data_IF_685669508598
#
_entry.id   IF_685669508598
#
_cell.length_a   1.000
_cell.length_b   1.000
_cell.length_c   1.000
_cell.angle_alpha   90.00
_cell.angle_beta   90.00
_cell.angle_gamma   90.00
#
_symmetry.space_group_name_H-M   'P 1'
#
loop_
_entity.id
_entity.type
_entity.pdbx_description
1 polymer ?
#
# COMPACT_ATOMS: atom_id res chain seq x y z
N UNK A 1 28.08 -15.52 -33.06
CA UNK A 1 27.47 -15.87 -31.82
C UNK A 1 26.47 -14.50 -31.67
N UNK A 2 25.53 -14.86 -31.85
CA UNK A 2 24.46 -13.86 -31.09
C UNK A 2 24.61 -13.61 -29.69
N UNK A 3 24.34 -12.45 -29.36
CA UNK A 3 23.86 -12.05 -27.79
C UNK A 3 22.30 -11.19 -28.50
N UNK A 4 21.11 -11.42 -27.04
CA UNK A 4 20.17 -10.88 -27.35
C UNK A 4 20.17 -10.50 -25.92
N UNK A 5 18.80 -9.15 -25.67
CA UNK A 5 18.59 -8.60 -24.30
C UNK A 5 16.85 -9.29 -24.61
N UNK A 6 16.06 -9.64 -23.96
CA UNK A 6 14.58 -9.46 -24.06
C UNK A 6 14.01 -9.07 -22.34
N UNK A 7 12.65 -9.37 -22.42
CA UNK A 7 11.93 -9.11 -21.19
C UNK A 7 10.89 -9.78 -21.35
N UNK A 8 9.74 -9.88 -20.72
CA UNK A 8 8.39 -10.37 -20.43
C UNK A 8 7.11 -9.92 -21.40
N UNK A 9 6.83 -10.76 -21.66
CA UNK A 9 5.45 -10.08 -22.54
C UNK A 9 4.48 -9.07 -21.82
N UNK A 10 4.19 -7.95 -22.20
CA UNK A 10 3.41 -6.77 -22.46
C UNK A 10 4.11 -5.78 -21.39
N UNK A 11 5.34 -5.58 -21.93
CA UNK A 11 6.22 -4.49 -21.64
C UNK A 11 5.93 -3.26 -21.33
N UNK A 12 6.52 -3.22 -19.95
CA UNK A 12 6.10 -1.98 -19.66
C UNK A 12 7.38 -1.11 -19.58
N UNK A 13 7.46 0.17 -18.71
CA UNK A 13 8.26 0.86 -19.07
C UNK A 13 9.60 0.57 -18.34
N UNK A 14 9.28 0.16 -16.96
CA UNK A 14 10.49 -0.39 -16.22
C UNK A 14 11.54 -1.77 -17.18
N UNK A 15 10.52 -2.77 -17.68
CA UNK A 15 11.06 -3.71 -18.77
C UNK A 15 11.69 -2.84 -19.90
N UNK A 16 11.15 -1.94 -20.51
CA UNK A 16 11.77 -0.94 -21.81
C UNK A 16 12.90 -0.39 -21.23
N UNK A 17 12.82 -0.23 -20.26
CA UNK A 17 14.33 0.95 -19.79
C UNK A 17 15.38 0.45 -19.16
N UNK A 18 15.07 -0.54 -18.86
CA UNK A 18 15.74 -1.90 -18.40
C UNK A 18 16.53 -2.75 -19.54
N UNK A 19 15.68 -2.65 -20.90
CA UNK A 19 16.11 -3.28 -22.09
C UNK A 19 17.01 -2.35 -22.54
N UNK A 20 16.97 -1.18 -22.47
CA UNK A 20 17.48 -0.25 -23.73
C UNK A 20 18.87 0.25 -22.54
N UNK A 21 18.68 0.12 -21.09
CA UNK A 21 20.04 0.13 -20.06
C UNK A 21 21.09 -0.62 -20.46
N UNK A 22 20.54 -2.27 -20.21
CA UNK A 22 21.46 -3.67 -20.68
C UNK A 22 21.88 -3.35 -21.78
N UNK A 23 21.25 -3.08 -23.34
CA UNK A 23 21.81 -2.32 -24.26
C UNK A 23 23.31 -1.62 -24.67
N UNK A 24 23.23 -0.93 -23.24
CA UNK A 24 24.72 0.11 -23.66
C UNK A 24 25.38 -0.60 -22.25
N UNK A 25 25.01 -1.82 -21.39
CA UNK A 25 26.06 -2.40 -20.39
C UNK A 25 26.83 -3.48 -21.62
N UNK A 26 25.68 -4.11 -22.80
CA UNK A 26 26.01 -5.26 -23.51
C UNK A 26 26.17 -4.41 -25.18
N UNK A 27 26.91 -3.45 -25.53
CA UNK A 27 26.42 -2.92 -26.86
C UNK A 27 26.56 -4.11 -28.19
N UNK A 28 26.86 -5.19 -28.04
CA UNK A 28 27.04 -6.03 -29.03
C UNK A 28 25.28 -6.39 -28.99
N UNK A 29 24.77 -6.55 -27.82
CA UNK A 29 23.60 -7.51 -28.24
C UNK A 29 22.13 -6.77 -28.65
N UNK A 30 21.54 -7.53 -29.48
CA UNK A 30 20.64 -7.34 -29.80
C UNK A 30 19.23 -6.88 -28.96
N UNK A 31 18.36 -5.89 -28.91
CA UNK A 31 17.78 -5.72 -28.16
C UNK A 31 15.86 -6.37 -29.07
N UNK A 32 15.81 -7.56 -28.28
CA UNK A 32 14.40 -7.81 -28.57
C UNK A 32 13.47 -7.88 -28.04
N UNK A 33 12.22 -7.06 -28.69
CA UNK A 33 10.88 -6.69 -27.51
C UNK A 33 10.04 -8.04 -28.13
N UNK A 34 9.04 -8.02 -27.57
CA UNK A 34 7.02 -8.91 -27.70
C UNK A 34 6.71 -7.60 -28.51
N UNK A 35 5.52 -8.28 -29.40
CA UNK A 35 4.91 -7.37 -30.02
C UNK A 35 3.57 -6.86 -29.13
N UNK A 36 3.16 -7.22 -28.05
CA UNK A 36 2.30 -6.78 -27.51
C UNK A 36 3.12 -6.33 -25.72
N UNK A 37 3.24 -4.91 -26.31
CA UNK A 37 3.80 -3.66 -25.14
C UNK A 37 2.77 -2.79 -24.95
N UNK A 38 3.05 -2.62 -23.74
CA UNK A 38 2.18 -1.53 -23.11
C UNK A 38 2.21 -0.42 -23.48
N UNK A 39 0.42 0.73 -23.83
CA UNK A 39 0.32 1.31 -24.81
C UNK A 39 0.99 2.80 -24.50
N UNK A 40 1.23 2.68 -23.34
CA UNK A 40 1.89 4.27 -22.64
C UNK A 40 3.64 4.11 -23.53
N UNK A 41 4.16 3.21 -23.08
CA UNK A 41 5.69 2.42 -24.09
C UNK A 41 5.74 2.40 -25.24
N UNK A 42 4.45 2.10 -26.14
CA UNK A 42 4.35 2.05 -27.63
C UNK A 42 4.10 3.29 -27.80
N UNK A 43 3.45 4.49 -27.30
CA UNK A 43 3.42 5.71 -28.29
C UNK A 43 4.84 6.64 -27.87
N UNK A 44 5.64 6.12 -26.63
CA UNK A 44 6.82 6.67 -26.26
C UNK A 44 8.04 6.35 -27.15
N UNK A 45 7.80 5.18 -27.82
CA UNK A 45 8.97 4.51 -29.11
C UNK A 45 8.51 4.51 -30.48
N UNK A 46 7.16 5.09 -30.28
CA UNK A 46 6.82 5.51 -31.77
C UNK A 46 6.86 6.86 -32.09
N UNK A 47 7.48 7.76 -31.09
CA UNK A 47 8.16 9.37 -31.02
C UNK A 47 9.51 8.93 -31.50
N UNK A 48 9.92 8.12 -30.61
CA UNK A 48 11.51 8.20 -30.76
C UNK A 48 12.83 6.72 -31.35
N UNK A 49 11.64 6.51 -32.02
CA UNK A 49 12.15 5.20 -33.01
C UNK A 49 13.20 5.18 -33.51
N UNK A 50 13.68 6.30 -34.39
CA UNK A 50 15.04 6.57 -34.41
C UNK A 50 16.12 6.51 -33.22
N UNK A 51 15.89 6.64 -31.97
CA UNK A 51 16.98 6.34 -30.98
C UNK A 51 17.01 5.16 -30.35
N UNK A 52 15.71 4.21 -30.18
CA UNK A 52 15.71 2.88 -29.83
C UNK A 52 15.66 1.78 -30.63
N UNK A 53 16.43 1.53 -31.03
CA UNK A 53 16.73 0.56 -32.17
C UNK A 53 16.11 -1.05 -31.23
N UNK A 54 15.26 -1.96 -32.12
CA UNK A 54 14.76 -3.32 -31.11
C UNK A 54 13.92 -3.58 -32.74
N UNK A 55 14.47 -4.78 -32.45
CA UNK A 55 13.67 -5.86 -33.49
C UNK A 55 12.49 -6.85 -32.44
N UNK A 56 12.10 -7.16 -33.48
CA UNK A 56 10.58 -7.85 -32.96
C UNK A 56 11.14 -9.34 -32.44
N UNK A 57 11.07 -9.77 -31.14
CA UNK A 57 11.43 -11.55 -30.85
C UNK A 57 11.01 -12.63 -31.89
N UNK A 58 10.21 -12.40 -32.23
CA UNK A 58 9.44 -13.55 -33.32
C UNK A 58 10.56 -13.24 -34.72
N UNK A 59 11.61 -12.60 -34.80
CA UNK A 59 12.09 -12.55 -36.13
C UNK A 59 13.71 -12.59 -35.75
N UNK A 60 13.90 -13.30 -34.45
CA UNK A 60 14.87 -14.03 -33.68
C UNK A 60 15.01 -15.54 -34.45
N UNK A 61 16.95 -15.57 -34.89
CA UNK A 61 17.05 -17.03 -35.29
C UNK A 61 17.50 -17.43 -34.21
N UNK A 62 16.81 -18.41 -33.45
CA UNK A 62 17.11 -19.21 -32.06
C UNK A 62 18.61 -19.79 -32.03
N UNK A 63 18.60 -20.31 -33.30
CA UNK A 63 20.12 -21.46 -33.46
C UNK A 63 21.17 -21.17 -33.52
N UNK A 64 21.39 -19.82 -33.42
CA UNK A 64 22.88 -18.82 -33.71
C UNK A 64 23.13 -17.83 -32.64
N UNK A 65 22.34 -18.09 -30.96
CA UNK A 65 22.28 -17.49 -29.93
C UNK A 65 23.06 -18.10 -29.22
N UNK A 66 24.21 -17.63 -28.79
CA UNK A 66 25.17 -17.95 -27.27
C UNK A 66 25.05 -17.73 -26.00
N UNK A 67 24.14 -16.08 -26.19
CA UNK A 67 24.03 -15.44 -24.21
C UNK A 67 22.75 -14.47 -24.90
N UNK A 68 22.07 -15.29 -23.79
CA UNK A 68 20.72 -14.44 -23.29
C UNK A 68 20.52 -13.80 -22.32
N UNK A 69 20.79 -12.56 -22.10
CA UNK A 69 20.00 -11.48 -21.25
C UNK A 69 18.69 -11.32 -20.85
N UNK A 70 18.42 -11.19 -20.03
CA UNK A 70 17.23 -11.28 -19.57
C UNK A 70 16.72 -10.17 -18.35
N UNK A 71 15.93 -9.27 -18.69
CA UNK A 71 15.73 -7.84 -17.92
C UNK A 71 14.08 -8.07 -17.39
N UNK A 72 14.10 -7.72 -16.31
CA UNK A 72 12.96 -7.61 -15.22
C UNK A 72 11.81 -8.87 -15.41
N UNK A 73 12.09 -10.12 -15.51
CA UNK A 73 11.57 -11.10 -15.43
C UNK A 73 12.85 -12.57 -15.55
N UNK A 74 12.19 -13.07 -14.22
CA UNK A 74 12.72 -14.56 -14.03
C UNK A 74 12.04 -15.57 -14.42
N UNK A 75 11.05 -15.71 -14.56
CA UNK A 75 10.20 -16.83 -16.06
C UNK A 75 10.39 -17.02 -17.17
N UNK A 76 10.83 -18.33 -17.65
CA UNK A 76 10.75 -18.57 -19.27
C UNK A 76 9.57 -18.40 -20.01
N UNK A 77 8.07 -18.50 -18.97
CA UNK A 77 6.75 -18.21 -19.69
C UNK A 77 6.57 -17.21 -20.45
N UNK A 78 7.60 -16.61 -19.75
CA UNK A 78 7.11 -14.70 -20.07
C UNK A 78 7.56 -14.26 -21.14
N UNK A 79 8.85 -15.31 -21.43
CA UNK A 79 10.12 -14.86 -22.80
C UNK A 79 8.93 -14.91 -23.89
N UNK A 80 8.13 -15.89 -24.13
CA UNK A 80 7.47 -16.09 -25.67
C UNK A 80 8.30 -17.20 -26.10
N UNK A 81 8.03 -16.87 -28.02
CA UNK A 81 8.99 -17.74 -28.63
C UNK A 81 10.92 -17.72 -28.32
N UNK A 82 11.61 -16.97 -27.92
CA UNK A 82 12.46 -16.96 -27.09
C UNK A 82 12.54 -17.89 -26.19
N UNK A 83 11.60 -18.62 -25.78
CA UNK A 83 11.58 -19.51 -24.23
C UNK A 83 12.84 -20.68 -24.51
N UNK A 84 12.15 -21.15 -26.19
CA UNK A 84 12.81 -22.10 -26.68
C UNK A 84 14.25 -22.30 -26.63
N UNK A 85 15.01 -21.18 -26.45
CA UNK A 85 16.77 -21.39 -25.95
C UNK A 85 16.83 -22.13 -24.57
N UNK A 86 16.03 -22.05 -23.46
CA UNK A 86 16.13 -22.63 -22.04
C UNK A 86 16.67 -24.16 -22.81
N UNK A 87 16.25 -25.12 -23.91
CA UNK A 87 16.57 -26.14 -24.06
C UNK A 87 18.07 -26.40 -24.59
N UNK A 88 19.13 -25.06 -25.07
CA UNK A 88 20.37 -25.25 -25.76
C UNK A 88 21.53 -25.05 -24.48
N UNK A 89 22.23 -26.03 -24.20
CA UNK A 89 22.87 -26.39 -22.94
C UNK A 89 24.17 -25.17 -22.92
N UNK A 90 24.65 -25.24 -23.87
CA UNK A 90 26.06 -24.24 -24.05
C UNK A 90 25.16 -22.66 -24.05
N UNK A 91 23.69 -21.98 -23.58
CA UNK A 91 23.32 -20.66 -23.60
C UNK A 91 23.76 -20.36 -22.46
N UNK A 92 24.67 -19.33 -22.19
CA UNK A 92 25.10 -18.24 -21.43
C UNK A 92 23.42 -17.46 -20.87
N UNK A 93 23.19 -17.40 -19.86
CA UNK A 93 22.15 -16.79 -19.11
C UNK A 93 22.77 -15.69 -18.27
N UNK A 94 22.16 -14.20 -18.53
CA UNK A 94 22.44 -13.16 -17.66
C UNK A 94 21.32 -12.95 -16.96
N UNK A 95 20.76 -12.69 -15.87
CA UNK A 95 19.49 -12.18 -15.51
C UNK A 95 19.65 -10.95 -14.64
N UNK A 96 18.71 -9.78 -14.61
CA UNK A 96 18.12 -8.64 -14.04
C UNK A 96 17.09 -8.82 -13.41
N UNK A 97 16.80 -9.12 -12.49
CA UNK A 97 15.68 -8.88 -12.16
C UNK A 97 15.37 -8.35 -10.39
N UNK A 98 13.90 -7.31 -9.93
CA UNK A 98 13.48 -7.50 -9.00
C UNK A 98 12.80 -8.05 -8.38
N UNK A 99 12.29 -9.06 -8.80
CA UNK A 99 11.58 -10.19 -8.76
C UNK A 99 12.13 -11.24 -7.54
N UNK A 100 11.76 -11.83 -6.83
CA UNK A 100 11.66 -13.04 -6.52
C UNK A 100 10.87 -14.68 -7.25
N UNK A 101 11.79 -15.63 -7.30
CA UNK A 101 11.28 -16.77 -7.12
C UNK A 101 10.17 -17.96 -8.78
N UNK A 102 11.61 -17.01 -9.52
CA UNK A 102 11.46 -17.46 -10.90
C UNK A 102 12.05 -18.75 -11.21
N UNK A 103 11.88 -19.08 -12.37
CA UNK A 103 12.38 -20.84 -13.14
C UNK A 103 13.63 -20.55 -13.97
N UNK A 104 14.31 -19.38 -14.35
CA UNK A 104 15.36 -19.03 -15.27
C UNK A 104 16.87 -19.66 -14.11
N UNK A 105 16.85 -20.72 -14.73
CA UNK A 105 18.78 -21.25 -14.34
C UNK A 105 19.41 -20.39 -14.71
N UNK A 106 19.98 -19.13 -14.45
CA UNK A 106 21.03 -17.87 -15.02
C UNK A 106 22.55 -18.54 -14.69
N UNK A 107 23.45 -18.34 -15.79
CA UNK A 107 25.06 -18.58 -15.63
C UNK A 107 25.36 -17.23 -14.79
N UNK A 108 24.82 -16.19 -14.45
CA UNK A 108 24.63 -14.76 -13.57
C UNK A 108 24.01 -14.42 -13.42
N UNK A 109 23.19 -13.95 -11.85
CA UNK A 109 22.21 -12.97 -11.61
C UNK A 109 22.55 -11.66 -11.11
N UNK A 110 21.98 -10.89 -11.01
CA UNK A 110 22.03 -9.58 -10.03
C UNK A 110 19.95 -9.29 -9.93
N UNK A 111 19.80 -10.62 -8.76
CA UNK A 111 18.21 -10.06 -8.16
C UNK A 111 18.36 -9.79 -6.80
N UNK A 112 18.04 -8.81 -6.67
CA UNK A 112 17.77 -8.00 -5.18
C UNK A 112 16.41 -7.17 -5.12
N UNK A 113 15.95 -7.14 -4.23
CA UNK A 113 14.64 -6.10 -3.47
C UNK A 113 15.05 -4.92 -3.73
N UNK A 114 14.89 -4.13 -5.18
CA UNK A 114 14.61 -2.92 -5.25
C UNK A 114 13.20 -2.46 -5.64
N UNK A 115 12.92 -1.47 -5.57
CA UNK A 115 11.94 -0.39 -6.31
C UNK A 115 11.40 -1.28 -7.53
N UNK A 116 12.74 -1.03 -8.47
CA UNK A 116 12.81 -1.53 -9.87
C UNK A 116 14.02 -2.22 -10.91
N UNK A 117 13.57 -2.88 -11.18
CA UNK A 117 14.83 -3.28 -12.32
C UNK A 117 15.73 -2.70 -12.74
N UNK A 118 15.76 -1.36 -13.42
CA UNK A 118 16.58 -0.04 -14.21
C UNK A 118 17.33 0.21 -12.76
N UNK A 119 16.68 0.32 -11.79
CA UNK A 119 17.66 0.70 -10.55
C UNK A 119 18.84 -0.16 -10.49
N UNK A 120 18.86 -1.34 -10.85
CA UNK A 120 20.24 -2.53 -10.70
C UNK A 120 21.03 -2.15 -11.54
N UNK A 121 20.35 -1.48 -12.75
CA UNK A 121 20.99 -1.35 -13.99
C UNK A 121 21.59 0.43 -14.18
N UNK A 122 20.72 0.81 -13.86
CA UNK A 122 21.35 2.64 -13.46
C UNK A 122 22.62 2.72 -12.57
N UNK A 123 22.80 1.43 -11.30
CA UNK A 123 23.85 1.12 -10.24
C UNK A 123 24.94 0.68 -11.25
N UNK A 124 25.06 -0.25 -12.04
CA UNK A 124 25.91 -1.14 -12.74
C UNK A 124 26.63 0.09 -13.85
N UNK A 125 25.28 0.93 -14.71
CA UNK A 125 25.72 1.87 -15.89
C UNK A 125 26.89 3.09 -14.88
N UNK A 126 26.34 3.57 -13.54
CA UNK A 126 27.64 4.12 -12.81
C UNK A 126 29.26 3.47 -12.60
N UNK A 127 29.17 2.10 -11.92
CA UNK A 127 29.93 1.81 -12.01
C UNK A 127 31.03 1.32 -13.50
N UNK A 128 30.68 1.38 -14.17
CA UNK A 128 31.17 1.22 -15.68
C UNK A 128 31.49 2.57 -16.24
N UNK A 129 31.30 3.83 -15.89
CA UNK A 129 30.85 5.36 -16.10
C UNK A 129 30.34 5.18 -17.66
N UNK A 130 29.35 4.53 -17.68
CA UNK A 130 28.79 4.83 -18.85
C UNK A 130 28.29 6.62 -18.91
N UNK A 131 28.33 7.16 -19.97
CA UNK A 131 27.33 8.01 -20.71
C UNK A 131 25.96 7.93 -21.08
N UNK A 132 25.21 8.55 -20.80
CA UNK A 132 23.23 8.23 -21.12
C UNK A 132 23.11 9.50 -21.59
N UNK A 133 22.48 9.89 -22.58
CA UNK A 133 21.65 10.94 -23.09
C UNK A 133 20.37 11.06 -22.28
N UNK A 134 20.27 12.59 -22.51
CA UNK A 134 18.92 13.11 -21.70
C UNK A 134 17.80 12.16 -21.60
N UNK A 135 17.43 11.88 -23.09
CA UNK A 135 16.09 11.20 -23.17
C UNK A 135 16.15 9.71 -22.73
N UNK A 136 17.42 8.44 -22.65
CA UNK A 136 17.63 7.84 -21.72
C UNK A 136 17.69 7.96 -20.31
N UNK A 137 18.54 9.35 -19.76
CA UNK A 137 17.85 9.15 -18.78
C UNK A 137 16.16 9.43 -18.57
N UNK A 138 15.38 10.50 -18.96
CA UNK A 138 14.38 10.49 -19.23
C UNK A 138 13.49 9.05 -19.10
N UNK A 139 13.66 8.10 -19.98
CA UNK A 139 13.09 6.76 -19.92
C UNK A 139 13.68 5.98 -18.89
N UNK A 140 14.44 5.77 -18.57
CA UNK A 140 15.26 5.36 -17.19
C UNK A 140 14.49 5.62 -15.99
N UNK A 141 13.98 7.12 -15.83
CA UNK A 141 13.58 7.67 -14.94
C UNK A 141 12.11 7.36 -15.18
N UNK A 142 11.42 6.95 -16.05
CA UNK A 142 9.84 6.55 -16.19
C UNK A 142 10.08 4.88 -15.77
N UNK A 143 10.50 3.90 -16.35
CA UNK A 143 10.81 2.92 -15.39
C UNK A 143 10.72 3.02 -13.94
N UNK A 144 11.75 3.91 -13.44
CA UNK A 144 11.71 3.71 -11.92
C UNK A 144 10.63 4.68 -11.13
N UNK A 145 9.97 5.18 -11.83
CA UNK A 145 8.93 5.96 -11.45
C UNK A 145 7.26 5.17 -11.40
N UNK A 146 7.49 4.27 -12.30
CA UNK A 146 6.27 3.43 -12.42
C UNK A 146 6.30 2.01 -11.83
N UNK A 147 6.92 1.69 -11.33
CA UNK A 147 7.71 0.56 -10.24
C UNK A 147 7.64 1.09 -8.51
N UNK A 148 8.00 2.37 -8.59
CA UNK A 148 8.15 2.89 -7.21
C UNK A 148 6.73 3.60 -7.21
N UNK A 149 5.76 3.84 -7.97
CA UNK A 149 5.16 5.02 -8.10
C UNK A 149 5.32 6.42 -7.46
N UNK A 150 6.57 6.77 -8.15
CA UNK A 150 7.08 8.15 -8.09
C UNK A 150 7.47 8.09 -6.40
N UNK A 151 8.51 7.25 -6.10
CA UNK A 151 8.78 7.08 -4.99
C UNK A 151 8.25 7.14 -3.66
N UNK A 152 6.91 6.46 -3.89
CA UNK A 152 5.76 6.75 -3.00
C UNK A 152 5.33 5.00 -2.19
N UNK A 153 5.42 3.92 -3.14
CA UNK A 153 5.37 2.66 -2.89
C UNK A 153 6.22 2.30 -1.88
N UNK A 154 5.58 1.28 -0.81
CA UNK A 154 6.29 0.72 0.10
C UNK A 154 7.67 -0.16 -0.20
N UNK A 155 7.35 -0.43 -1.23
CA UNK A 155 8.72 -1.54 -2.23
C UNK A 155 9.39 -0.25 -2.36
N UNK A 156 9.54 1.53 -2.46
CA UNK A 156 10.75 1.82 -2.75
C UNK A 156 12.08 1.75 -1.97
N UNK A 157 13.49 1.82 -2.39
CA UNK A 157 14.73 1.64 -1.39
C UNK A 157 15.53 3.12 -1.68
N UNK A 158 16.26 3.17 -0.77
CA UNK A 158 17.20 4.59 -0.96
C UNK A 158 17.84 4.39 -2.18
N UNK A 159 18.26 3.32 -2.57
CA UNK A 159 18.56 3.14 -3.76
C UNK A 159 18.29 3.55 -5.08
N UNK A 160 16.75 3.23 -4.87
CA UNK A 160 15.99 3.76 -5.83
C UNK A 160 15.97 5.77 -6.30
N UNK A 161 15.93 6.09 -4.91
CA UNK A 161 15.87 7.26 -4.95
C UNK A 161 17.08 8.07 -5.15
N UNK A 162 18.44 7.34 -4.77
CA UNK A 162 19.44 7.81 -5.64
C UNK A 162 19.79 7.74 -7.01
N UNK A 163 18.87 6.70 -7.17
CA UNK A 163 19.44 6.47 -8.98
C UNK A 163 18.23 7.33 -9.32
N UNK A 164 17.18 8.12 -9.16
CA UNK A 164 16.21 8.92 -9.65
C UNK A 164 17.25 10.61 -9.47
N UNK A 165 17.76 10.24 -8.62
CA UNK A 165 18.93 11.94 -8.69
C UNK A 165 19.96 12.00 -9.30
N UNK A 166 20.14 10.53 -9.57
CA UNK A 166 21.11 10.81 -10.59
C UNK A 166 21.01 10.75 -12.02
N UNK A 167 19.51 9.86 -12.29
CA UNK A 167 18.88 10.31 -13.66
C UNK A 167 18.51 11.92 -13.73
N UNK A 168 18.34 12.42 -13.08
CA UNK A 168 17.95 13.73 -12.79
C UNK A 168 18.77 15.15 -13.17
N UNK A 169 20.16 14.24 -12.16
CA UNK A 169 21.48 15.31 -13.13
C UNK A 169 22.06 15.08 -14.30
N UNK A 170 21.59 13.89 -14.92
CA UNK A 170 21.65 13.82 -16.19
C UNK A 170 20.38 13.97 -17.06
N UNK A 171 19.64 15.48 -16.82
CA UNK A 171 18.77 16.06 -17.38
C UNK A 171 17.51 15.28 -17.97
N UNK A 172 16.93 14.10 -16.87
CA UNK A 172 15.79 13.24 -17.63
C UNK A 172 14.56 14.65 -17.28
N UNK A 173 13.48 14.30 -18.51
CA UNK A 173 12.33 15.31 -18.16
C UNK A 173 11.16 14.82 -17.43
N UNK A 174 10.92 15.52 -16.31
CA UNK A 174 9.52 15.28 -15.51
C UNK A 174 8.85 15.79 -16.42
N UNK A 175 8.51 16.75 -17.40
CA UNK A 175 7.70 16.66 -18.04
C UNK A 175 7.28 15.95 -19.01
N UNK A 176 8.00 15.31 -19.97
CA UNK A 176 8.08 14.09 -20.96
C UNK A 176 7.45 13.00 -19.55
N UNK A 177 7.60 12.66 -18.67
CA UNK A 177 7.77 11.54 -17.87
C UNK A 177 5.96 11.40 -17.44
N UNK A 178 5.91 12.83 -16.95
CA UNK A 178 4.58 13.34 -16.68
C UNK A 178 3.22 12.99 -18.23
N UNK A 179 3.64 13.02 -19.28
CA UNK A 179 2.33 12.76 -20.04
C UNK A 179 2.62 11.41 -20.70
N UNK A 180 3.50 10.55 -20.40
CA UNK A 180 3.73 8.91 -20.49
C UNK A 180 3.64 8.19 -19.43
N UNK A 181 3.24 8.67 -17.75
CA UNK A 181 3.01 7.63 -16.87
C UNK A 181 1.85 8.21 -16.34
N UNK A 182 1.30 9.45 -17.05
CA UNK A 182 -0.34 9.61 -16.64
C UNK A 182 -1.18 8.67 -17.50
N UNK A 183 -1.31 7.85 -16.35
CA UNK A 183 -2.64 6.85 -17.53
C UNK A 183 -4.01 8.00 -17.91
N UNK A 184 -3.42 8.35 -19.51
CA UNK A 184 -4.65 8.77 -20.26
C UNK A 184 -5.63 8.29 -19.80
N UNK A 185 -6.68 9.24 -19.18
CA UNK A 185 -8.35 8.72 -18.56
C UNK A 185 -9.01 8.89 -20.19
N UNK A 186 -8.68 7.60 -20.27
CA UNK A 186 -9.76 7.28 -21.56
C UNK A 186 -11.04 7.79 -21.55
N UNK A 187 -11.57 8.11 -22.34
CA UNK A 187 -13.10 8.74 -22.18
C UNK A 187 -13.97 8.02 -21.77
N UNK A 188 -13.77 6.46 -21.93
CA UNK A 188 -14.83 5.30 -21.33
C UNK A 188 -14.56 5.40 -19.54
N UNK A 189 -13.12 5.50 -19.60
CA UNK A 189 -12.61 5.84 -17.86
C UNK A 189 -13.52 6.84 -17.06
N UNK A 190 -13.73 7.74 -17.42
CA UNK A 190 -13.63 9.20 -17.63
C UNK A 190 -15.60 9.44 -17.64
N UNK A 191 -16.27 8.60 -18.28
CA UNK A 191 -17.78 8.45 -18.04
C UNK A 191 -17.77 7.99 -16.92
N UNK A 192 -17.02 6.61 -17.11
CA UNK A 192 -17.65 5.61 -15.64
C UNK A 192 -16.98 6.32 -14.07
N UNK A 193 -16.25 7.29 -14.18
CA UNK A 193 -15.90 7.83 -12.86
C UNK A 193 -17.12 8.81 -12.28
N UNK A 194 -17.63 9.89 -14.04
CA UNK A 194 -18.64 10.61 -13.45
C UNK A 194 -20.12 9.93 -13.20
N UNK A 195 -20.36 9.05 -13.89
CA UNK A 195 -21.77 8.17 -13.51
C UNK A 195 -21.08 7.42 -12.21
N UNK A 196 -20.18 7.11 -11.02
CA UNK A 196 -19.86 6.48 -10.15
C UNK A 196 -20.20 8.14 -9.15
N UNK A 197 -19.65 9.14 -9.57
CA UNK A 197 -19.70 10.44 -8.88
C UNK A 197 -21.58 11.07 -8.53
N UNK A 198 -22.12 10.93 -9.87
CA UNK A 198 -23.92 11.03 -10.09
C UNK A 198 -24.01 10.66 -9.10
N UNK A 199 -23.85 8.97 -8.62
CA UNK A 199 -24.78 8.56 -7.66
C UNK A 199 -24.64 8.10 -6.45
N UNK A 200 -23.62 8.75 -6.29
CA UNK A 200 -22.78 8.99 -4.66
C UNK A 200 -23.68 8.71 -3.95
N UNK A 201 -23.45 7.47 -3.47
CA UNK A 201 -24.05 7.35 -1.82
C UNK A 201 -23.00 7.09 -0.93
N UNK A 202 -22.85 7.64 0.54
CA UNK A 202 -22.30 7.08 1.49
C UNK A 202 -22.77 6.21 2.82
N UNK A 203 -22.35 5.66 3.25
CA UNK A 203 -23.08 4.56 4.14
C UNK A 203 -22.11 4.42 5.25
N UNK A 204 -22.85 4.39 6.61
CA UNK A 204 -21.60 4.49 7.50
C UNK A 204 -21.56 2.74 7.80
N UNK A 205 -21.01 1.86 7.91
CA UNK A 205 -21.04 0.73 8.14
C UNK A 205 -19.94 0.12 9.04
N UNK A 206 -20.30 -0.83 10.10
CA UNK A 206 -19.47 -0.83 11.31
C UNK A 206 -18.40 0.66 11.49
N UNK A 207 -18.98 1.70 11.49
CA UNK A 207 -17.82 2.64 11.78
C UNK A 207 -16.88 3.19 10.75
N UNK A 208 -16.96 2.51 9.87
CA UNK A 208 -16.59 3.15 8.80
C UNK A 208 -17.61 3.53 7.67
N UNK A 209 -16.94 4.76 6.73
CA UNK A 209 -17.48 4.98 5.69
C UNK A 209 -16.99 4.41 4.52
N UNK A 210 -18.26 3.92 3.93
CA UNK A 210 -18.38 3.43 2.48
C UNK A 210 -18.81 4.08 1.59
N UNK A 211 -18.28 3.57 0.11
CA UNK A 211 -18.99 4.00 -0.96
C UNK A 211 -19.36 2.62 -1.66
N UNK A 212 -20.23 2.65 -2.15
CA UNK A 212 -20.83 1.39 -2.98
C UNK A 212 -21.94 2.18 -4.82
N UNK A 213 -20.91 1.58 -5.84
CA UNK A 213 -21.41 1.79 -6.95
C UNK A 213 -21.86 0.90 -7.94
N UNK A 214 -22.95 1.12 -8.50
CA UNK A 214 -23.21 0.17 -9.50
C UNK A 214 -23.29 0.51 -10.78
N UNK A 215 -22.44 0.25 -11.74
CA UNK A 215 -21.97 0.81 -13.18
C UNK A 215 -23.00 -0.49 -14.05
N UNK A 216 -23.96 0.27 -15.18
CA UNK A 216 -23.37 -0.71 -16.35
C UNK A 216 -22.32 -0.72 -17.46
N UNK A 217 -21.37 -1.33 -17.97
CA UNK A 217 -20.28 -1.08 -18.80
C UNK A 217 -20.83 -1.45 -20.16
N UNK A 218 -20.91 -0.35 -20.99
CA UNK A 218 -21.13 -0.75 -22.43
C UNK A 218 -19.93 -1.20 -23.28
N UNK A 219 -19.32 -2.02 -23.20
CA UNK A 219 -18.26 -3.01 -23.54
C UNK A 219 -17.12 -3.23 -23.03
N UNK A 220 -15.90 -3.80 -23.28
CA UNK A 220 -14.70 -3.18 -22.94
C UNK A 220 -14.05 -2.36 -22.49
N UNK A 221 -13.91 -2.10 -20.85
CA UNK A 221 -13.37 -1.14 -19.77
C UNK A 221 -12.06 -1.56 -19.47
N UNK A 222 -10.90 -0.93 -19.45
CA UNK A 222 -9.60 -1.65 -18.38
C UNK A 222 -9.19 -0.51 -17.54
N UNK A 223 -8.68 -0.87 -16.87
CA UNK A 223 -8.29 -0.10 -15.54
C UNK A 223 -9.45 0.56 -14.39
N UNK A 224 -10.20 -0.60 -14.27
CA UNK A 224 -11.46 0.21 -13.13
C UNK A 224 -11.01 -0.01 -12.19
N UNK A 225 -10.10 -0.29 -11.78
CA UNK A 225 -9.14 -0.70 -10.55
C UNK A 225 -8.94 1.08 -10.05
N UNK A 226 -8.31 1.58 -10.90
CA UNK A 226 -8.07 3.03 -10.66
C UNK A 226 -9.09 4.08 -10.58
N UNK A 227 -10.18 4.18 -11.51
CA UNK A 227 -11.42 4.83 -11.30
C UNK A 227 -11.83 4.38 -9.81
N UNK A 228 -12.06 3.24 -9.39
CA UNK A 228 -12.31 3.19 -8.03
C UNK A 228 -11.37 4.10 -7.47
N UNK A 229 -10.55 3.81 -7.18
CA UNK A 229 -9.66 4.68 -6.38
C UNK A 229 -9.62 6.23 -6.47
N UNK A 230 -9.93 6.63 -7.50
CA UNK A 230 -10.08 8.14 -7.52
C UNK A 230 -11.09 8.68 -6.89
N UNK A 231 -12.56 7.73 -7.48
CA UNK A 231 -13.53 7.79 -6.88
C UNK A 231 -13.64 7.79 -5.34
N UNK A 232 -12.72 6.89 -4.79
CA UNK A 232 -12.42 6.59 -3.02
C UNK A 232 -11.99 7.92 -2.64
N UNK A 233 -10.93 8.77 -3.10
CA UNK A 233 -10.50 9.53 -3.20
C UNK A 233 -11.16 10.98 -3.00
N UNK A 234 -12.34 11.34 -4.28
CA UNK A 234 -12.88 12.22 -4.29
C UNK A 234 -14.06 12.62 -3.78
N UNK A 235 -14.43 11.45 -2.96
CA UNK A 235 -15.28 11.07 -2.33
C UNK A 235 -14.87 11.38 -1.04
N UNK A 236 -13.61 10.83 -0.69
CA UNK A 236 -13.13 11.17 0.93
C UNK A 236 -13.84 10.01 1.68
N UNK A 237 -13.60 9.13 1.65
CA UNK A 237 -14.84 7.65 2.16
C UNK A 237 -13.49 6.67 2.63
N UNK A 238 -13.08 6.06 3.58
CA UNK A 238 -12.45 5.16 3.97
C UNK A 238 -12.31 3.70 3.34
N UNK A 239 -13.28 3.58 2.65
CA UNK A 239 -13.52 1.83 1.13
C UNK A 239 -14.28 2.52 0.15
N UNK A 240 -14.40 1.91 -0.94
CA UNK A 240 -15.09 2.18 -2.17
C UNK A 240 -15.10 0.98 -2.80
N UNK A 241 -16.28 0.77 -2.95
CA UNK A 241 -16.51 -0.40 -4.42
C UNK A 241 -17.09 -0.07 -5.36
N UNK A 242 -16.86 -0.55 -6.70
CA UNK A 242 -17.33 -0.25 -8.01
C UNK A 242 -18.35 -1.87 -7.99
N UNK A 243 -19.56 -1.69 -8.54
CA UNK A 243 -19.76 -3.15 -8.98
C UNK A 243 -20.23 -3.27 -10.68
N UNK A 244 -19.55 -3.39 -11.40
CA UNK A 244 -19.45 -3.30 -12.61
C UNK A 244 -20.09 -4.11 -13.19
N UNK A 245 -21.51 -3.65 -14.36
CA UNK A 245 -22.06 -4.91 -14.69
C UNK A 245 -21.62 -5.10 -16.31
N UNK A 246 -21.61 -6.24 -16.30
CA UNK A 246 -21.68 -6.26 -18.12
C UNK A 246 -22.55 -7.67 -18.90
N UNK A 247 -23.45 -7.68 -19.94
CA UNK A 247 -24.09 -8.52 -20.79
C UNK A 247 -23.01 -9.21 -21.49
N UNK A 248 -23.28 -9.95 -21.10
CA UNK A 248 -22.77 -12.05 -21.93
C UNK A 248 -23.70 -12.48 -23.24
N UNK A 249 -22.98 -12.81 -23.84
CA UNK A 249 -23.61 -13.36 -24.99
C UNK A 249 -24.75 -14.51 -24.54
N UNK A 250 -24.03 -15.34 -23.54
CA UNK A 250 -24.96 -16.28 -22.79
C UNK A 250 -26.64 -15.98 -21.80
N UNK A 251 -26.77 -14.57 -21.93
CA UNK A 251 -27.75 -14.05 -21.73
C UNK A 251 -27.46 -13.78 -20.14
N UNK A 252 -26.83 -14.12 -19.08
CA UNK A 252 -26.45 -14.10 -17.55
C UNK A 252 -25.48 -13.11 -17.62
N UNK A 253 -26.21 -12.21 -16.67
CA UNK A 253 -25.27 -11.04 -15.71
C UNK A 253 -23.99 -11.14 -15.56
N UNK A 254 -23.09 -10.35 -16.00
CA UNK A 254 -21.51 -10.50 -15.18
C UNK A 254 -21.36 -9.31 -14.11
N UNK A 255 -21.42 -9.50 -12.98
CA UNK A 255 -20.71 -8.50 -12.27
C UNK A 255 -19.21 -8.67 -11.61
N UNK A 256 -18.90 -8.06 -11.51
CA UNK A 256 -17.38 -7.49 -11.55
C UNK A 256 -16.97 -6.65 -9.95
N UNK A 257 -17.08 -6.98 -9.10
CA UNK A 257 -16.66 -6.54 -7.89
C UNK A 257 -15.38 -5.63 -7.74
N UNK A 258 -15.06 -4.75 -7.71
CA UNK A 258 -13.52 -4.06 -6.93
C UNK A 258 -13.98 -3.49 -6.09
N UNK A 259 -12.69 -3.53 -4.98
CA UNK A 259 -12.82 -2.58 -3.70
C UNK A 259 -11.70 -1.63 -4.04
N UNK A 260 -11.47 -0.68 -3.30
CA UNK A 260 -10.26 0.21 -2.69
C UNK A 260 -10.65 0.30 -1.30
N UNK A 261 -9.81 0.17 -0.18
CA UNK A 261 -9.62 0.80 0.93
C UNK A 261 -8.29 1.78 1.35
N UNK A 262 -8.48 2.64 2.08
CA UNK A 262 -7.07 2.95 2.91
C UNK A 262 -7.13 2.60 4.51
N UNK A 263 -8.21 2.41 5.13
CA UNK A 263 -8.08 1.93 6.13
C UNK A 263 -7.89 0.91 6.40
N UNK A 264 -6.98 0.81 7.37
CA UNK A 264 -6.21 -0.41 7.66
C UNK A 264 -6.88 -1.94 8.81
N UNK A 265 -8.24 -0.99 9.03
CA UNK A 265 -9.51 -2.16 9.98
C UNK A 265 -10.25 -2.57 8.89
N UNK A 266 -10.40 -2.61 7.46
CA UNK A 266 -10.88 -3.12 6.55
C UNK A 266 -10.28 -3.78 5.50
N UNK A 267 -9.94 -4.76 5.69
CA UNK A 267 -9.30 -5.28 4.59
C UNK A 267 -10.13 -6.37 3.29
N UNK A 268 -10.11 -5.30 2.10
CA UNK A 268 -10.90 -5.27 1.09
C UNK A 268 -10.05 -6.99 0.28
N UNK A 269 -9.36 -7.16 0.74
CA UNK A 269 -8.57 -8.53 0.34
C UNK A 269 -9.38 -9.65 1.13
N UNK A 270 -9.71 -9.73 2.05
CA UNK A 270 -10.57 -10.70 2.73
C UNK A 270 -11.71 -10.61 2.31
N UNK A 271 -12.11 -9.40 2.07
CA UNK A 271 -13.78 -9.27 1.74
C UNK A 271 -14.16 -10.14 0.25
N UNK A 272 -13.37 -10.07 -0.63
CA UNK A 272 -13.07 -10.19 -1.58
C UNK A 272 -13.11 -11.66 -1.83
N UNK A 273 -11.99 -12.52 -1.08
CA UNK A 273 -12.01 -14.08 -1.11
C UNK A 273 -13.43 -14.75 -0.38
N UNK A 274 -13.60 -14.09 0.42
CA UNK A 274 -15.60 -14.61 1.07
C UNK A 274 -16.53 -14.58 -0.58
N UNK A 275 -16.09 -13.65 -1.58
CA UNK A 275 -17.18 -13.20 -2.58
C UNK A 275 -16.42 -14.33 -3.97
N UNK A 276 -15.28 -15.26 -3.38
CA UNK A 276 -14.96 -15.88 -4.77
C UNK A 276 -13.69 -15.46 -5.50
N UNK A 277 -13.43 -14.23 -4.90
CA UNK A 277 -12.23 -13.47 -5.36
C UNK A 277 -11.04 -13.44 -4.84
N UNK A 278 -10.18 -12.39 -4.80
CA UNK A 278 -8.93 -12.37 -4.32
C UNK A 278 -8.68 -10.57 -4.28
N UNK A 279 -7.05 -10.34 -3.41
CA UNK A 279 -6.02 -9.48 -3.25
C UNK A 279 -5.54 -9.47 -1.81
N UNK A 280 -5.43 -7.86 -1.54
CA UNK A 280 -4.45 -7.85 -0.66
C UNK A 280 -5.40 -6.43 0.25
N UNK A 281 -5.17 -5.87 1.55
CA UNK A 281 -5.90 -5.24 2.66
C UNK A 281 -6.21 -4.29 1.77
N UNK A 282 -5.50 -3.47 1.55
CA UNK A 282 -5.83 -1.85 0.62
C UNK A 282 -6.76 -1.74 -0.61
N UNK A 283 -6.95 -3.45 -1.30
CA UNK A 283 -7.31 -3.18 -2.68
C UNK A 283 -7.89 -4.43 -3.03
N UNK A 284 -8.99 -5.20 -3.71
CA UNK A 284 -9.24 -6.38 -4.25
C UNK A 284 -10.45 -6.46 -5.22
N UNK A 285 -10.45 -7.87 -5.64
CA UNK A 285 -11.19 -8.15 -6.90
C UNK A 285 -12.57 -9.56 -6.90
N UNK A 286 -13.69 -9.31 -7.51
CA UNK A 286 -14.31 -10.36 -7.08
C UNK A 286 -15.01 -10.97 -8.53
N UNK A 287 -15.20 -11.87 -9.23
CA UNK A 287 -15.95 -12.04 -10.36
C UNK A 287 -17.33 -12.68 -10.04
N UNK A 288 -18.43 -12.17 -9.94
CA UNK A 288 -19.82 -12.87 -9.25
C UNK A 288 -20.53 -12.96 -11.18
N UNK A 289 -20.77 -14.64 -10.82
CA UNK A 289 -21.47 -14.72 -12.16
C UNK A 289 -22.81 -15.42 -12.18
N UNK A 290 -23.98 -14.64 -12.65
CA UNK A 290 -25.12 -14.36 -12.48
C UNK A 290 -25.82 -14.09 -11.41
N UNK A 291 -25.14 -13.77 -10.17
CA UNK A 291 -25.53 -12.87 -9.06
C UNK A 291 -25.93 -11.16 -9.47
N UNK A 292 -27.34 -10.83 -8.65
CA UNK A 292 -27.51 -9.30 -9.10
C UNK A 292 -27.01 -8.46 -8.55
N UNK A 293 -26.39 -7.45 -8.68
CA UNK A 293 -25.89 -6.62 -8.58
C UNK A 293 -26.09 -6.16 -6.97
N UNK A 294 -27.75 -5.76 -6.78
CA UNK A 294 -27.74 -5.84 -5.56
C UNK A 294 -27.88 -6.39 -4.99
N UNK A 295 -28.00 -7.83 -4.61
CA UNK A 295 -27.48 -8.72 -3.99
C UNK A 295 -25.78 -8.89 -3.69
N UNK A 296 -25.10 -8.49 -4.47
CA UNK A 296 -24.03 -8.46 -4.86
C UNK A 296 -23.45 -7.27 -3.77
N UNK A 297 -24.24 -6.02 -3.71
CA UNK A 297 -24.13 -5.11 -2.42
C UNK A 297 -24.37 -5.27 -1.33
N UNK A 298 -25.61 -6.31 -0.83
CA UNK A 298 -25.62 -6.29 0.39
C UNK A 298 -24.59 -7.36 1.06
N UNK A 299 -24.28 -8.32 0.26
CA UNK A 299 -23.61 -9.29 0.51
C UNK A 299 -21.89 -8.14 1.27
N UNK A 300 -21.83 -7.43 1.10
CA UNK A 300 -20.75 -6.71 0.63
C UNK A 300 -21.14 -5.68 1.83
N UNK A 301 -22.23 -5.16 1.90
CA UNK A 301 -22.10 -5.02 3.61
C UNK A 301 -22.35 -6.06 4.69
N UNK A 302 -23.15 -6.86 4.63
CA UNK A 302 -23.08 -7.83 5.44
C UNK A 302 -21.69 -8.43 5.48
N UNK A 303 -21.12 -8.37 4.65
CA UNK A 303 -19.16 -8.80 4.99
C UNK A 303 -18.40 -7.70 5.64
N UNK A 304 -19.06 -6.66 5.92
CA UNK A 304 -18.46 -5.30 6.20
C UNK A 304 -19.24 -5.11 7.92
N UNK A 305 -19.84 -5.96 7.72
CA UNK A 305 -21.32 -5.91 9.26
C UNK A 305 -20.33 -7.06 10.27
N UNK A 306 -19.97 -7.84 8.98
CA UNK A 306 -20.02 -9.24 10.04
C UNK A 306 -18.42 -9.76 9.90
N UNK A 307 -17.41 -9.40 9.29
CA UNK A 307 -15.87 -9.34 8.86
C UNK A 307 -15.69 -8.84 10.12
N UNK A 308 -15.58 -9.42 11.61
CA UNK A 308 -14.82 -9.66 12.88
C UNK A 308 -13.87 -10.30 12.05
N UNK A 309 -13.18 -10.52 11.37
CA UNK A 309 -11.71 -10.68 11.70
C UNK A 309 -11.11 -10.38 12.73
N UNK A 310 -11.11 -10.87 14.07
CA UNK A 310 -11.02 -10.54 15.66
C UNK A 310 -10.60 -9.28 15.25
N UNK A 311 -10.88 -8.24 15.40
CA UNK A 311 -10.29 -6.75 15.28
C UNK A 311 -10.17 -6.64 17.52
N UNK A 312 -8.76 -6.51 17.25
CA UNK A 312 -8.48 -6.36 19.00
C UNK A 312 -8.84 -5.18 19.33
N UNK A 313 -9.64 -5.44 20.39
CA UNK A 313 -10.65 -4.36 21.43
C UNK A 313 -9.96 -4.12 22.08
N UNK A 314 -10.16 -2.98 22.70
CA UNK A 314 -9.79 -2.45 24.05
C UNK A 314 -9.50 -3.52 25.15
N UNK A 315 -10.52 -3.88 25.02
CA UNK A 315 -10.55 -5.60 26.58
C UNK A 315 -9.15 -6.20 26.45
N UNK A 316 -8.88 -6.51 25.16
CA UNK A 316 -7.50 -7.43 24.31
C UNK A 316 -6.41 -7.02 25.08
N UNK A 317 -6.49 -5.28 24.82
CA UNK A 317 -5.05 -4.46 25.41
C UNK A 317 -5.02 -3.93 26.58
N UNK A 318 -5.38 -4.02 27.46
CA UNK A 318 -6.24 -2.89 28.73
C UNK A 318 -5.30 -3.91 30.13
N UNK A 319 -5.15 -2.78 30.75
CA UNK A 319 -4.05 -3.79 31.94
C UNK A 319 -5.27 -3.48 33.01
N UNK A 320 -5.30 -4.43 33.96
CA UNK A 320 -6.38 -4.91 35.13
C UNK A 320 -5.46 -5.64 36.19
N UNK A 321 -5.62 -5.47 37.18
CA UNK A 321 -6.32 -4.61 38.12
C UNK A 321 -5.81 -3.65 37.98
N UNK A 322 -6.76 -2.00 37.81
CA UNK A 322 -6.31 -0.51 37.78
C UNK A 322 -5.86 -0.41 39.07
N UNK A 323 -4.38 0.18 39.52
CA UNK A 323 -4.05 1.28 40.47
C UNK A 323 -4.51 2.28 40.85
N UNK A 324 -5.59 2.62 41.96
CA UNK A 324 -5.90 3.38 42.18
C UNK A 324 -5.71 4.06 43.66
N UNK A 325 -6.34 5.22 44.05
CA UNK A 325 -6.05 5.84 45.23
C UNK A 325 -7.25 6.68 45.52
N UNK A 326 -7.59 6.51 47.29
CA UNK A 326 -8.68 7.55 47.48
C UNK A 326 -8.68 8.65 47.05
N UNK A 327 -9.91 10.19 47.09
CA UNK A 327 -9.94 11.07 46.89
C UNK A 327 -9.30 12.26 48.11
N UNK A 328 -9.38 11.38 49.02
CA UNK A 328 -8.91 12.36 50.40
C UNK A 328 -6.94 11.93 50.56
N UNK A 329 -6.39 10.94 49.86
CA UNK A 329 -4.90 10.52 49.95
C UNK A 329 -3.97 12.05 49.56
N UNK A 330 -3.00 12.16 50.12
CA UNK A 330 -2.31 13.63 50.10
C UNK A 330 -0.97 13.65 49.13
N UNK A 331 -1.63 14.67 48.82
CA UNK A 331 -0.11 15.13 47.20
C UNK A 331 1.22 14.85 47.35
N UNK A 332 1.84 14.54 48.77
CA UNK A 332 2.66 13.56 48.98
C UNK A 332 3.01 12.32 49.32
N UNK A 333 1.71 11.50 49.39
CA UNK A 333 1.41 10.38 49.34
C UNK A 333 1.76 9.86 47.59
N UNK A 334 0.49 10.53 46.83
CA UNK A 334 1.04 10.50 45.62
C UNK A 334 2.02 10.46 45.10
N UNK A 335 2.08 11.54 45.20
CA UNK A 335 4.26 11.95 44.59
C UNK A 335 5.22 10.41 44.80
N UNK A 336 5.00 9.87 46.22
CA UNK A 336 5.63 8.45 46.61
C UNK A 336 5.06 7.51 46.35
N UNK A 337 3.73 7.41 45.92
CA UNK A 337 3.25 6.27 45.00
C UNK A 337 3.37 6.26 43.49
N UNK A 338 3.78 7.72 42.54
CA UNK A 338 4.12 8.11 41.34
C UNK A 338 5.59 7.11 41.29
N UNK A 339 6.40 7.92 42.17
CA UNK A 339 8.30 7.35 42.29
C UNK A 339 8.11 6.29 42.40
N UNK A 340 7.69 5.00 43.03
CA UNK A 340 7.72 4.16 43.74
C UNK A 340 7.39 2.60 42.67
N UNK A 341 6.40 3.25 41.71
CA UNK A 341 5.57 2.38 40.72
C UNK A 341 6.14 2.84 39.56
N UNK A 342 6.69 3.64 39.32
CA UNK A 342 7.42 4.33 37.58
C UNK A 342 6.30 4.91 37.29
N UNK A 343 5.26 5.25 37.83
CA UNK A 343 3.90 5.19 37.09
C UNK A 343 3.86 7.26 37.01
N UNK A 344 3.30 7.66 35.97
CA UNK A 344 3.03 8.89 35.32
C UNK A 344 2.33 9.84 36.05
N UNK A 345 0.87 9.07 36.58
CA UNK A 345 -0.31 9.59 37.30
C UNK A 345 -1.14 8.54 37.39
N UNK A 346 -2.27 8.88 38.16
CA UNK A 346 -3.09 7.70 38.83
C UNK A 346 -4.07 8.02 38.80
N UNK A 347 -5.38 6.75 38.67
CA UNK A 347 -6.72 7.33 38.75
C UNK A 347 -7.19 7.48 40.27
N UNK A 348 -8.52 8.70 40.61
CA UNK A 348 -9.03 8.66 41.91
C UNK A 348 -10.07 7.68 41.86
N UNK A 349 -10.19 7.13 43.09
CA UNK A 349 -11.65 6.21 43.09
C UNK A 349 -12.05 6.28 44.30
N UNK A 350 -13.62 6.81 44.53
CA UNK A 350 -14.09 6.74 45.75
C UNK A 350 -15.22 5.94 45.70
N UNK A 351 -15.23 5.14 46.70
CA UNK A 351 -16.75 4.19 46.95
C UNK A 351 -16.81 3.59 45.64
N UNK A 352 -15.77 2.50 44.91
CA UNK A 352 -15.79 2.24 43.52
C UNK A 352 -16.20 2.80 42.23
N UNK A 353 -16.31 4.08 42.16
CA UNK A 353 -16.42 5.04 41.60
C UNK A 353 -15.09 5.39 41.05
N UNK A 354 -15.04 6.12 39.50
CA UNK A 354 -13.43 6.64 39.00
C UNK A 354 -14.42 8.31 38.93
N UNK A 355 -13.86 9.06 39.89
CA UNK A 355 -14.32 10.47 40.55
C UNK A 355 -12.70 11.68 40.19
N UNK A 356 -11.63 11.19 39.56
CA UNK A 356 -10.61 11.96 38.51
C UNK A 356 -9.74 11.57 38.56
N UNK A 357 -8.55 11.92 37.54
CA UNK A 357 -7.33 11.44 37.25
C UNK A 357 -6.57 12.80 38.19
N UNK A 358 -5.25 11.97 38.59
CA UNK A 358 -4.07 13.14 38.70
C UNK A 358 -2.62 12.59 37.88
N UNK A 359 -2.03 13.35 37.50
CA UNK A 359 -0.78 13.42 36.56
C UNK A 359 0.10 14.14 37.13
N UNK A 360 1.64 13.83 37.37
CA UNK A 360 3.02 14.22 37.05
C UNK A 360 2.87 16.05 37.02
N UNK A 361 2.06 16.04 35.44
CA UNK A 361 1.53 17.69 35.76
C UNK A 361 0.68 18.64 36.34
N UNK A 362 0.16 17.92 37.43
CA UNK A 362 -0.97 18.59 37.80
C UNK A 362 0.29 19.21 39.40
N UNK A 363 1.52 18.37 39.72
CA UNK A 363 2.07 19.25 40.72
C UNK A 363 2.22 20.27 40.47
N UNK A 364 2.24 20.77 38.89
CA UNK A 364 2.77 22.72 39.19
C UNK A 364 1.68 23.10 39.47
N UNK A 365 0.30 22.59 39.91
CA UNK A 365 -0.31 23.72 40.86
C UNK A 365 0.27 24.15 42.22
N UNK A 366 0.76 23.24 42.41
CA UNK A 366 1.52 23.33 44.30
C UNK A 366 2.37 24.29 43.63
N UNK A 367 2.32 25.20 44.80
CA UNK A 367 2.75 26.79 44.91
C UNK A 367 3.23 26.73 46.07
N UNK A 368 2.98 25.98 46.90
CA UNK A 368 3.72 26.00 48.74
C UNK A 368 3.79 24.48 48.99
N UNK A 369 4.84 24.66 50.30
CA UNK A 369 5.08 23.22 50.83
C UNK A 369 4.09 22.39 51.71
N UNK A 370 3.31 23.41 51.85
CA UNK A 370 2.08 23.26 53.16
C UNK A 370 1.01 21.95 51.97
N UNK A 371 1.05 22.69 50.80
CA UNK A 371 -0.01 21.88 49.70
C UNK A 371 -0.17 20.56 49.68
N UNK A 372 1.42 20.36 49.90
CA UNK A 372 1.74 18.74 49.47
C UNK A 372 1.09 17.70 50.38
N UNK A 373 0.64 18.48 51.88
CA UNK A 373 -0.69 17.79 52.93
C UNK A 373 -2.39 17.90 51.98
N UNK A 374 -2.33 18.42 51.18
CA UNK A 374 -3.92 18.33 50.90
C UNK A 374 -4.07 17.39 50.26
N UNK A 375 -5.61 17.24 50.13
CA UNK A 375 -5.69 15.75 49.24
C UNK A 375 -5.85 15.83 48.32
N UNK A 376 -5.55 15.01 47.41
CA UNK A 376 -5.81 14.36 45.99
C UNK A 376 -7.08 15.19 44.88
N UNK A 377 -7.84 15.64 45.77
CA UNK A 377 -9.05 16.02 45.08
C UNK A 377 -9.47 17.38 44.73
N UNK A 378 -8.14 18.12 45.32
CA UNK A 378 -7.81 19.97 45.68
C UNK A 378 -7.42 19.97 44.19
N UNK A 379 -6.66 19.09 43.21
CA UNK A 379 -5.88 19.08 42.32
C UNK A 379 -6.42 18.22 41.18
N UNK A 380 -6.22 17.33 41.04
CA UNK A 380 -7.14 15.97 40.14
C UNK A 380 -7.79 17.13 38.95
N UNK A 381 -8.27 16.41 37.66
CA UNK A 381 -8.92 16.38 36.87
C UNK A 381 -10.16 15.34 37.61
N UNK A 382 -11.48 16.22 37.53
CA UNK A 382 -12.34 15.43 37.49
C UNK A 382 -13.40 15.05 35.98
N UNK A 383 -13.04 16.10 35.01
CA UNK A 383 -13.64 15.56 33.70
C UNK A 383 -13.34 14.46 33.26
N UNK A 384 -12.90 13.05 33.59
CA UNK A 384 -12.26 12.07 33.23
C UNK A 384 -12.62 11.67 31.99
N UNK A 385 -11.77 11.69 30.86
CA UNK A 385 -12.42 11.11 29.21
C UNK A 385 -11.85 9.88 29.37
N UNK A 386 -13.03 8.56 29.06
CA UNK A 386 -12.47 6.77 29.46
C UNK A 386 -13.33 6.59 28.09
N UNK A 387 -12.80 5.51 27.49
CA UNK A 387 -13.20 4.63 26.49
C UNK A 387 -14.39 3.06 27.15
N UNK A 388 -15.20 2.64 25.71
CA UNK A 388 -15.53 1.45 26.42
C UNK A 388 -14.80 0.15 25.89
N UNK A 389 -14.81 -0.92 26.28
CA UNK A 389 -14.06 -2.17 26.24
C UNK A 389 -13.89 -2.60 24.82
N UNK A 390 -14.95 -2.20 23.65
CA UNK A 390 -15.04 -3.13 22.65
C UNK A 390 -14.78 -1.42 21.80
N UNK A 391 -14.30 -0.73 22.28
CA UNK A 391 -14.20 0.20 21.22
C UNK A 391 -12.16 -0.52 20.31
N UNK A 392 -12.09 0.06 19.12
CA UNK A 392 -10.73 -0.30 19.36
C UNK A 392 -9.32 0.26 19.05
N UNK A 393 -8.18 -0.09 18.87
CA UNK A 393 -6.93 0.83 19.09
C UNK A 393 -6.44 1.83 18.50
N UNK A 394 -7.20 2.18 17.90
CA UNK A 394 -7.18 3.66 16.93
C UNK A 394 -8.13 4.22 17.67
N UNK A 395 -9.39 3.96 17.97
CA UNK A 395 -10.22 5.09 18.32
C UNK A 395 -9.46 5.42 19.85
N UNK A 396 -9.06 4.51 20.97
CA UNK A 396 -8.48 5.20 21.57
C UNK A 396 -6.47 5.95 21.57
N UNK A 397 -6.30 5.65 20.34
CA UNK A 397 -5.03 6.50 20.04
C UNK A 397 -5.34 8.11 19.27
N UNK A 398 -6.57 8.48 18.81
CA UNK A 398 -7.64 9.38 18.45
C UNK A 398 -8.08 10.18 19.43
N UNK A 399 -8.53 9.58 20.75
CA UNK A 399 -8.83 10.14 21.66
C UNK A 399 -7.46 10.82 22.46
N UNK A 400 -6.73 10.23 22.18
CA UNK A 400 -5.74 10.64 23.02
C UNK A 400 -4.82 11.55 22.21
N UNK A 401 -4.89 11.50 20.86
CA UNK A 401 -4.30 12.72 20.13
C UNK A 401 -5.13 13.70 20.69
N UNK A 402 -5.91 14.07 20.10
CA UNK A 402 -7.24 15.04 20.34
C UNK A 402 -7.24 15.58 21.98
N UNK A 403 -7.20 14.78 22.80
CA UNK A 403 -6.98 15.71 24.31
C UNK A 403 -5.50 15.48 24.97
N UNK A 404 -4.77 15.66 23.93
CA UNK A 404 -3.11 15.46 24.64
C UNK A 404 -3.18 14.54 25.69
N UNK A 405 -3.57 13.62 25.42
CA UNK A 405 -3.50 12.43 26.91
C UNK A 405 -2.42 11.05 26.56
N UNK A 406 -2.27 10.74 27.35
CA UNK A 406 -1.48 9.18 27.44
C UNK A 406 -2.03 8.03 28.19
N UNK A 407 -3.28 8.56 28.74
CA UNK A 407 -3.92 7.34 29.02
C UNK A 407 -5.64 7.38 29.48
N UNK A 408 -6.23 6.00 28.98
CA UNK A 408 -7.58 6.07 29.37
C UNK A 408 -8.24 4.75 29.89
N UNK A 409 -9.12 5.61 30.81
CA UNK A 409 -9.99 4.56 32.02
C UNK A 409 -10.64 3.49 30.82
N UNK A 410 -10.70 2.60 30.70
CA UNK A 410 -11.95 1.59 30.15
C UNK A 410 -12.66 1.87 31.14
N UNK A 411 -14.08 2.11 30.30
CA UNK A 411 -15.38 1.61 31.42
C UNK A 411 -16.51 1.39 31.14
N UNK A 412 -16.96 0.57 31.58
CA UNK A 412 -18.38 -0.46 31.44
C UNK A 412 -19.11 -0.43 32.41
N UNK A 413 -20.35 0.27 31.72
CA UNK A 413 -21.67 0.43 32.76
C UNK A 413 -21.59 1.09 33.81
N UNK A 414 -20.51 2.63 33.40
CA UNK A 414 -20.11 3.59 34.67
C UNK A 414 -19.16 2.59 35.46
N UNK A 415 -18.38 1.54 35.23
CA UNK A 415 -17.48 0.75 36.35
C UNK A 415 -16.25 1.08 35.42
N UNK A 416 -15.37 1.19 36.20
CA UNK A 416 -14.01 0.94 35.69
C UNK A 416 -13.48 -0.13 35.82
N UNK A 417 -13.37 -1.10 34.56
CA UNK A 417 -12.70 -2.47 34.02
C UNK A 417 -11.46 -2.50 33.88
N UNK A 418 -10.51 -1.04 33.67
CA UNK A 418 -9.08 -1.25 32.62
C UNK A 418 -8.76 0.02 32.71
N UNK A 419 -7.46 -0.23 32.38
CA UNK A 419 -6.51 1.03 31.85
C UNK A 419 -5.97 0.86 30.31
N UNK A 420 -6.09 1.53 29.34
CA UNK A 420 -5.06 1.48 28.26
C UNK A 420 -4.11 2.76 28.39
N UNK A 421 -2.99 2.44 28.00
CA UNK A 421 -1.78 3.46 28.15
C UNK A 421 -1.23 3.85 26.75
N UNK A 422 -0.59 4.93 26.51
CA UNK A 422 -0.26 5.07 25.01
C UNK A 422 0.51 4.18 24.49
N UNK A 423 2.06 3.63 25.42
CA UNK A 423 2.91 2.13 25.16
C UNK A 423 1.86 1.04 24.95
N UNK A 424 0.84 0.95 25.34
CA UNK A 424 0.15 -0.27 24.45
C UNK A 424 -0.59 -0.10 23.83
N UNK A 425 -1.06 1.07 23.08
CA UNK A 425 -1.77 1.36 21.73
C UNK A 425 -0.50 0.91 20.90
N UNK A 426 0.94 1.89 21.14
CA UNK A 426 1.71 2.26 20.67
C UNK A 426 2.58 0.64 20.22
N UNK A 427 2.71 -0.55 20.91
CA UNK A 427 3.08 -1.67 21.17
C UNK A 427 2.22 -2.88 19.94
N UNK A 428 0.77 -2.08 20.19
CA UNK A 428 -0.27 -2.78 18.97
C UNK A 428 0.38 -2.58 17.63
N UNK A 429 0.31 -1.23 17.26
CA UNK A 429 0.82 -0.58 16.13
C UNK A 429 2.21 -1.25 15.75
N UNK A 430 3.08 -1.48 16.79
CA UNK A 430 4.38 -1.92 15.99
C UNK A 430 4.51 -3.43 15.87
N UNK A 431 3.56 -4.06 16.14
CA UNK A 431 3.53 -6.23 16.22
C UNK A 431 2.13 -5.80 14.92
N UNK A 432 1.96 -4.71 14.41
CA UNK A 432 1.77 -4.61 12.91
C UNK A 432 2.55 -4.52 11.70
N UNK A 433 4.01 -3.94 12.18
CA UNK A 433 4.70 -3.79 11.11
C UNK A 433 4.96 -4.78 10.70
N UNK A 434 5.33 -4.88 9.36
CA UNK A 434 6.66 -6.08 8.89
C UNK A 434 7.68 -6.09 8.95
N UNK A 435 8.23 -7.76 9.91
CA UNK A 435 9.39 -7.54 10.19
C UNK A 435 10.63 -7.15 9.16
#
# INVERSE_FOLDING_TARGET
MTQIITTHRNTDFDAFASLVAANLIYSEAVVAIPKNINPNVRAFISIHKDVFTHVDRWNIETGRVSRLIVVDTDDWSRLGPIAKLQEQPSLEVLLWDHHSGGNIQASWKCQEPVGATITLLVRRLKELRKLITPIQATLFLAGLYEDTGNLSFPSTTAEDAYAAGWLLDRKADLSLINKFLRPAYGEKQKNVLFDMLKNTNRLKINGYSVSLSQITLNGHVGNLALVVRMFRDIVNVDAAFGLFVSQEKNGKPKCMVIGRSDNEGLDVGTLMKSLGGGGHPGAGSAMLKGVNPEAAQQMIIDLIEGNQQSSVQISDLMSFPVFSVPSDTSMDEVAKILRQRGCTGLLVIDEGQLTGVISRRDFRKIRKEDQLQAPVKAFMSTKVISIEPGKSPIQAAKIMVRHDIGRLPVVEDGQLIGIITRSDAMTYFYDLLPD
#
